data_IF_266251749676
#
_entry.id   IF_266251749676
#
_cell.length_a   1.000
_cell.length_b   1.000
_cell.length_c   1.000
_cell.angle_alpha   90.00
_cell.angle_beta   90.00
_cell.angle_gamma   90.00
#
_symmetry.space_group_name_H-M   'P 1'
#
loop_
_entity.id
_entity.type
_entity.pdbx_description
1 polymer ?
#
# COMPACT_ATOMS: atom_id res chain seq x y z
N UNK A 1 17.98 28.08 -5.49
CA UNK A 1 16.66 27.22 -4.64
C UNK A 1 17.67 26.23 -4.52
N UNK A 2 18.01 25.08 -3.34
CA UNK A 2 18.63 23.97 -3.70
C UNK A 2 17.34 23.06 -3.51
N UNK A 3 17.33 21.58 -4.77
CA UNK A 3 16.51 20.87 -4.75
C UNK A 3 16.32 20.38 -3.42
N UNK A 4 15.27 19.91 -2.73
CA UNK A 4 15.13 19.50 -1.49
C UNK A 4 15.66 17.69 -2.11
N UNK A 5 16.54 17.06 -1.38
CA UNK A 5 16.96 16.02 -1.28
C UNK A 5 16.01 14.78 -1.62
N UNK A 6 15.66 14.51 -2.57
CA UNK A 6 14.16 13.42 -2.90
C UNK A 6 14.75 12.70 -1.83
N UNK A 7 14.30 12.14 -0.78
CA UNK A 7 14.89 10.91 0.00
C UNK A 7 14.44 9.71 -0.93
N UNK A 8 15.23 8.92 -1.20
CA UNK A 8 15.21 7.68 -1.77
C UNK A 8 14.02 6.97 -1.18
N UNK A 9 13.32 6.54 -1.95
CA UNK A 9 12.06 5.56 -1.41
C UNK A 9 13.28 4.01 -1.12
N UNK A 10 12.83 3.90 0.35
CA UNK A 10 13.52 3.50 0.99
C UNK A 10 13.74 1.73 0.68
N UNK A 11 15.23 1.00 0.65
CA UNK A 11 15.23 -0.20 -0.08
C UNK A 11 14.04 -1.21 0.85
N UNK A 12 13.19 -1.10 1.18
CA UNK A 12 12.84 -2.01 1.87
C UNK A 12 12.01 -3.24 1.26
N UNK A 13 12.46 -4.23 1.76
CA UNK A 13 11.59 -5.55 0.52
C UNK A 13 9.93 -5.69 0.91
N UNK A 14 9.21 -6.50 -0.33
CA UNK A 14 7.30 -6.02 0.18
C UNK A 14 7.21 -6.34 1.41
N UNK A 15 7.90 -7.96 1.81
CA UNK A 15 7.54 -8.08 3.44
C UNK A 15 7.62 -6.94 4.74
N UNK A 16 8.92 -6.18 4.65
CA UNK A 16 9.16 -5.18 5.40
C UNK A 16 8.12 -4.37 4.95
N UNK A 17 7.86 -3.63 4.09
CA UNK A 17 6.86 -2.67 3.76
C UNK A 17 5.47 -3.03 4.39
N UNK A 18 5.02 -4.02 3.93
CA UNK A 18 3.80 -5.08 4.56
C UNK A 18 3.89 -4.90 6.17
N UNK A 19 4.88 -5.37 7.10
CA UNK A 19 5.42 -5.22 8.47
C UNK A 19 5.17 -3.34 8.82
N UNK A 20 5.59 -2.52 8.45
CA UNK A 20 5.80 -0.99 8.54
C UNK A 20 4.30 -0.70 8.78
N UNK A 21 3.66 -1.27 7.46
CA UNK A 21 2.24 -0.62 7.45
C UNK A 21 1.19 -1.32 7.99
N UNK A 22 1.67 -2.61 8.87
CA UNK A 22 0.40 -3.22 10.09
C UNK A 22 0.83 -2.18 11.49
N UNK A 23 2.26 -2.25 11.84
CA UNK A 23 2.73 -1.09 12.55
C UNK A 23 2.47 -0.12 12.78
N UNK A 24 2.32 0.27 11.34
CA UNK A 24 1.40 1.95 11.33
C UNK A 24 0.01 2.29 12.02
N UNK A 25 -0.68 1.26 11.41
CA UNK A 25 -2.07 0.97 11.44
C UNK A 25 -2.45 0.23 13.65
N UNK A 26 -1.70 -0.62 13.68
CA UNK A 26 -1.30 -1.06 15.46
C UNK A 26 -1.10 0.46 16.03
N UNK A 27 0.13 1.64 15.08
CA UNK A 27 0.51 2.88 16.46
C UNK A 27 -1.41 3.82 16.25
N UNK A 28 -2.10 3.56 15.20
CA UNK A 28 -3.37 4.53 15.36
C UNK A 28 -4.72 3.08 16.39
N UNK A 29 -4.14 2.01 16.60
CA UNK A 29 -5.19 1.67 17.41
C UNK A 29 -5.61 0.49 16.07
N UNK A 30 -5.24 0.67 15.08
CA UNK A 30 -6.29 -0.23 14.31
C UNK A 30 -5.74 -1.21 13.81
N UNK A 31 -6.35 -2.18 13.36
CA UNK A 31 -6.47 -4.19 13.21
C UNK A 31 -6.55 -3.68 11.45
N UNK A 32 -6.02 -4.55 10.70
CA UNK A 32 -6.20 -4.65 9.26
C UNK A 32 -7.42 -5.62 9.27
N UNK A 33 -8.67 -5.24 8.62
CA UNK A 33 -9.80 -5.84 8.17
C UNK A 33 -9.61 -7.33 7.18
N UNK A 34 -10.40 -8.16 7.12
CA UNK A 34 -10.37 -8.99 6.69
C UNK A 34 -10.30 -9.03 4.98
N UNK A 35 -11.08 -8.19 4.04
CA UNK A 35 -11.01 -7.61 3.13
C UNK A 35 -10.11 -6.73 2.96
N UNK A 36 -9.36 -5.94 3.40
CA UNK A 36 -7.92 -5.74 3.42
C UNK A 36 -6.57 -6.40 3.33
N UNK A 37 -7.05 -7.66 4.11
CA UNK A 37 -6.01 -8.55 4.11
C UNK A 37 -5.89 -9.37 2.67
N UNK A 38 -7.06 -9.76 2.34
CA UNK A 38 -7.70 -10.64 0.92
C UNK A 38 -7.26 -10.06 -0.30
N UNK A 39 -7.42 -8.43 -0.18
CA UNK A 39 -6.75 -7.45 -1.15
C UNK A 39 -5.31 -7.70 -1.26
N UNK A 40 -5.13 -7.44 -0.24
CA UNK A 40 -3.11 -7.10 -0.23
C UNK A 40 -2.72 -8.43 -0.95
N UNK A 41 -3.39 -9.76 -0.38
CA UNK A 41 -2.81 -10.94 -0.70
C UNK A 41 -3.50 -10.99 -2.77
N UNK A 42 -4.25 -10.89 -3.18
CA UNK A 42 -4.57 -10.79 -4.40
C UNK A 42 -3.27 -9.62 -5.33
N UNK A 43 -3.32 -8.36 -4.60
CA UNK A 43 -2.21 -7.63 -5.19
C UNK A 43 -0.70 -8.01 -4.95
N UNK A 44 -0.53 -8.88 -3.63
CA UNK A 44 0.67 -9.85 -3.89
C UNK A 44 1.33 -10.68 -4.98
N UNK A 45 -0.22 -11.50 -5.54
CA UNK A 45 -0.16 -12.46 -6.52
C UNK A 45 -0.12 -11.63 -8.06
N UNK A 46 -0.42 -10.41 -7.97
CA UNK A 46 -0.49 -9.77 -9.72
C UNK A 46 -1.62 -9.59 -9.73
N UNK A 47 -2.40 -10.00 -8.99
CA UNK A 47 -4.13 -10.26 -9.37
C UNK A 47 -4.74 -8.60 -9.90
N UNK A 48 -6.11 -9.06 -10.56
CA UNK A 48 -6.35 -7.29 -10.60
C UNK A 48 -7.97 -8.35 -10.14
N UNK A 49 -8.70 -7.03 -9.73
CA UNK A 49 -9.85 -7.38 -8.65
C UNK A 49 -10.82 -6.05 -8.51
N UNK A 50 -12.11 -6.28 -8.29
CA UNK A 50 -12.94 -4.99 -8.29
C UNK A 50 -13.56 -5.21 -6.26
N UNK A 51 -13.12 -4.40 -5.88
CA UNK A 51 -13.44 -4.24 -4.22
C UNK A 51 -14.91 -3.38 -4.02
N UNK A 52 -16.12 -3.77 -3.66
CA UNK A 52 -17.34 -3.11 -3.85
C UNK A 52 -17.67 -3.39 -1.76
N UNK A 53 -17.51 -2.45 -1.17
CA UNK A 53 -17.90 -2.26 0.28
C UNK A 53 -18.57 -0.78 0.34
N UNK A 54 -19.16 -0.38 1.54
CA UNK A 54 -19.83 0.29 1.80
C UNK A 54 -18.54 1.74 2.19
N UNK A 55 -19.11 2.90 2.05
CA UNK A 55 -18.28 3.99 2.69
C UNK A 55 -18.14 4.01 3.81
N UNK A 56 -16.68 4.63 4.40
CA UNK A 56 -16.24 4.32 5.91
C UNK A 56 -15.70 2.96 5.90
N UNK A 57 -15.54 1.92 5.07
CA UNK A 57 -15.31 0.56 5.33
C UNK A 57 -13.62 0.46 5.63
N UNK A 58 -13.23 1.45 4.63
CA UNK A 58 -11.46 1.19 4.73
C UNK A 58 -11.01 0.74 3.24
N UNK A 59 -11.88 1.07 2.04
CA UNK A 59 -11.55 0.54 0.81
C UNK A 59 -10.49 1.36 0.36
N UNK A 60 -10.07 2.53 1.00
CA UNK A 60 -9.02 3.17 0.47
C UNK A 60 -7.55 2.12 0.95
N UNK A 61 -7.90 1.95 2.56
CA UNK A 61 -6.27 1.14 2.70
C UNK A 61 -6.32 -0.62 2.27
N UNK A 62 -7.48 -0.78 1.60
CA UNK A 62 -7.12 -2.09 1.13
C UNK A 62 -6.50 -2.06 -0.41
N UNK A 63 -7.42 -0.82 -1.02
CA UNK A 63 -6.32 -0.85 -2.25
C UNK A 63 -4.80 -0.33 -2.08
N UNK A 64 -4.72 1.10 -1.28
CA UNK A 64 -3.10 1.89 -1.41
C UNK A 64 -2.19 0.62 -0.44
N UNK A 65 -2.52 0.08 0.40
CA UNK A 65 -1.79 -0.80 1.29
C UNK A 65 -1.25 -2.16 0.77
N UNK A 66 -1.98 -2.33 -0.63
CA UNK A 66 -2.08 -4.19 -0.98
C UNK A 66 -1.06 -3.30 -2.23
N UNK A 67 -0.68 -2.10 -2.81
CA UNK A 67 0.22 -1.95 -3.65
C UNK A 67 1.32 -1.40 -3.48
N UNK A 68 1.35 -0.80 -1.88
CA UNK A 68 2.23 0.06 -1.78
C UNK A 68 3.83 -0.78 -1.21
N UNK A 69 3.45 -2.07 -0.60
CA UNK A 69 4.89 -2.41 -0.83
C UNK A 69 5.24 -3.01 -2.22
N UNK A 70 4.64 -3.17 -3.40
CA UNK A 70 5.23 -3.49 -4.65
C UNK A 70 6.04 -1.90 -5.17
N UNK A 71 6.21 -0.84 -4.68
CA UNK A 71 6.65 -0.06 -4.67
C UNK A 71 8.21 0.50 -4.34
N UNK A 72 9.10 0.06 -5.33
CA UNK A 72 10.46 -0.43 -4.85
C UNK A 72 11.10 1.37 -5.33
N UNK A 73 12.38 1.34 -4.77
CA UNK A 73 13.21 2.35 -5.06
C UNK A 73 13.95 2.45 -6.05
N UNK A 74 13.72 1.49 -7.26
CA UNK A 74 14.43 1.49 -8.45
C UNK A 74 13.52 1.35 -9.28
N UNK A 75 12.03 1.15 -9.11
CA UNK A 75 11.19 1.65 -10.12
C UNK A 75 11.04 2.88 -10.79
N UNK A 76 11.10 3.43 -12.39
CA UNK A 76 10.59 4.67 -12.52
C UNK A 76 9.91 5.08 -13.26
N UNK A 77 9.21 6.51 -13.57
CA UNK A 77 8.22 6.56 -14.69
C UNK A 77 6.76 6.48 -13.13
N UNK A 78 5.84 6.28 -13.78
CA UNK A 78 4.40 6.18 -13.02
C UNK A 78 4.33 4.96 -12.59
N UNK A 79 4.11 4.76 -11.40
CA UNK A 79 4.04 3.49 -10.54
C UNK A 79 2.42 3.43 -9.74
N UNK A 80 1.67 3.90 -9.72
CA UNK A 80 0.09 4.26 -9.71
C UNK A 80 -0.54 4.99 -9.93
N UNK A 81 -1.24 4.55 -10.44
CA UNK A 81 -2.43 5.72 -10.65
C UNK A 81 -3.91 5.67 -10.07
N UNK A 82 -3.96 6.30 -9.16
CA UNK A 82 -5.25 6.34 -8.69
C UNK A 82 -6.80 7.57 -9.41
N UNK A 83 -7.74 7.01 -9.95
CA UNK A 83 -8.75 7.52 -9.92
C UNK A 83 -10.48 7.71 -9.45
N UNK A 84 -10.49 8.88 -9.28
CA UNK A 84 -11.75 8.95 -8.18
C UNK A 84 -13.25 9.66 -8.91
#
# INVERSE_FOLDING_TARGET
MAKAKVERFPDWTEAEMQKRIISWMKGRGWKPLPHQLAMWEAVANGESGLLQMPTGAGKTYAAFFGVLPKLGANLNGLLMLYIT
#
